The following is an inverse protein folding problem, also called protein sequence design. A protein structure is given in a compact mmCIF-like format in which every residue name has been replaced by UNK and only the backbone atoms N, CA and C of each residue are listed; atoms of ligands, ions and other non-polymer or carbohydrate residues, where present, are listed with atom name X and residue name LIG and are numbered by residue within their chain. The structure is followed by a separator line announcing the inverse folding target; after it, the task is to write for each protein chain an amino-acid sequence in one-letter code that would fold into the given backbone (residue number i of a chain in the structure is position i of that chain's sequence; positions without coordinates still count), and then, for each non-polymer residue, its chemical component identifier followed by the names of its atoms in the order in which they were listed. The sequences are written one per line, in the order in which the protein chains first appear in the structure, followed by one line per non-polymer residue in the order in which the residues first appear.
data_IF_238155370977
#
_entry.id   IF_238155370977
#
_cell.length_a   1.000
_cell.length_b   1.000
_cell.length_c   1.000
_cell.angle_alpha   90.00
_cell.angle_beta   90.00
_cell.angle_gamma   90.00
#
_symmetry.space_group_name_H-M   'P 1'
#
loop_
_entity.id
_entity.type
_entity.pdbx_description
1 polymer ?
#
# COMPACT_ATOMS: atom_id res chain seq x y z
N UNK A 1 -17.28 -1.96 17.66
CA UNK A 1 -16.63 -0.69 17.67
C UNK A 1 -15.76 0.27 18.90
N UNK A 2 -15.74 -0.18 20.12
CA UNK A 2 -15.29 0.43 21.36
C UNK A 2 -13.40 0.19 20.87
N UNK A 3 -13.40 -1.10 20.97
CA UNK A 3 -11.63 -1.11 20.43
C UNK A 3 -11.62 -0.42 19.15
N UNK A 4 -11.61 -0.26 17.89
CA UNK A 4 -11.60 0.43 16.62
C UNK A 4 -11.60 1.86 17.27
N UNK A 5 -12.12 2.77 17.89
CA UNK A 5 -12.32 3.77 18.51
C UNK A 5 -10.80 4.05 19.36
N UNK A 6 -10.72 3.61 20.06
CA UNK A 6 -9.16 3.40 20.46
C UNK A 6 -8.02 3.32 19.56
N UNK A 7 -8.07 2.40 18.91
CA UNK A 7 -7.30 2.14 17.64
C UNK A 7 -7.05 3.35 17.10
N UNK A 8 -8.02 3.68 16.00
CA UNK A 8 -8.61 5.40 15.34
C UNK A 8 -7.33 6.74 16.61
N UNK A 9 -7.52 6.80 17.90
CA UNK A 9 -7.13 7.37 18.78
C UNK A 9 -5.93 7.26 19.16
N UNK A 10 -5.24 5.92 19.30
CA UNK A 10 -4.20 5.69 19.65
C UNK A 10 -2.76 6.01 18.15
N UNK A 11 -3.74 5.66 17.12
CA UNK A 11 -2.70 6.42 15.49
C UNK A 11 -2.43 7.65 15.86
N UNK A 12 -3.62 8.82 16.22
CA UNK A 12 -3.67 10.20 16.13
C UNK A 12 -2.46 10.49 17.74
N UNK A 13 -2.70 9.97 19.02
CA UNK A 13 -2.11 9.62 20.12
C UNK A 13 -0.37 9.81 19.76
N UNK A 14 -0.34 8.71 19.13
CA UNK A 14 1.42 8.28 18.65
C UNK A 14 2.32 9.46 17.41
N UNK A 15 1.20 10.11 16.85
CA UNK A 15 1.61 10.95 15.63
C UNK A 15 1.63 12.43 16.63
N UNK A 16 1.32 13.07 17.51
CA UNK A 16 1.26 13.80 18.54
C UNK A 16 2.04 14.16 19.27
N UNK A 17 2.44 12.74 19.98
CA UNK A 17 3.76 12.07 20.91
C UNK A 17 4.73 12.62 20.21
N UNK A 18 4.90 11.81 18.97
CA UNK A 18 6.13 11.94 18.02
C UNK A 18 6.21 13.80 17.44
N UNK A 19 5.27 14.19 17.45
CA UNK A 19 5.08 16.00 16.65
C UNK A 19 5.95 17.06 17.84
N UNK A 20 5.10 16.55 19.17
CA UNK A 20 5.41 17.27 20.29
C UNK A 20 6.44 16.68 21.09
N UNK A 21 7.29 15.31 20.78
CA UNK A 21 8.59 15.21 21.78
C UNK A 21 8.08 14.76 23.26
N UNK A 22 6.97 14.62 23.39
CA UNK A 22 6.32 13.84 25.31
C UNK A 22 5.59 12.49 24.78
N UNK A 23 5.41 11.88 25.67
CA UNK A 23 4.83 10.56 25.90
C UNK A 23 3.09 10.66 26.26
N UNK A 24 2.95 9.37 25.46
CA UNK A 24 1.43 9.61 25.43
C UNK A 24 0.30 9.75 26.18
N UNK A 25 1.10 9.68 27.36
CA UNK A 25 0.18 9.72 28.83
C UNK A 25 0.21 11.08 28.95
N UNK A 26 0.95 12.44 28.49
CA UNK A 26 1.12 13.50 28.64
C UNK A 26 0.65 14.10 27.77
N UNK A 27 0.02 13.59 26.75
CA UNK A 27 -0.55 14.39 25.52
C UNK A 27 -1.89 14.93 25.56
N UNK A 28 -2.22 15.96 25.50
CA UNK A 28 -3.48 16.91 25.77
C UNK A 28 -3.38 17.39 23.74
N UNK A 29 -4.59 16.83 23.73
CA UNK A 29 -5.43 16.79 22.24
C UNK A 29 -6.03 18.01 21.97
N UNK A 30 -5.59 19.46 21.70
CA UNK A 30 -6.11 20.36 21.29
C UNK A 30 -7.57 20.64 20.62
N UNK A 31 -6.91 19.74 19.63
CA UNK A 31 -7.79 19.67 18.41
C UNK A 31 -8.76 18.66 18.34
N UNK A 32 -8.12 17.35 18.90
CA UNK A 32 -8.76 15.96 18.21
C UNK A 32 -9.64 15.73 19.83
N UNK A 33 -9.36 16.38 20.85
CA UNK A 33 -9.68 16.08 22.32
C UNK A 33 -11.32 17.06 22.38
N UNK A 34 -11.50 17.21 21.20
CA UNK A 34 -13.28 18.13 21.38
C UNK A 34 -14.25 17.31 21.27
N UNK A 35 -15.25 17.13 21.95
CA UNK A 35 -16.80 16.54 22.04
C UNK A 35 -17.30 16.27 20.19
N UNK A 36 -16.74 17.33 19.49
CA UNK A 36 -17.07 16.83 18.36
C UNK A 36 -16.15 16.09 17.55
N UNK A 37 -14.93 16.10 17.92
CA UNK A 37 -13.87 15.20 17.48
C UNK A 37 -14.33 13.93 17.99
N UNK A 38 -14.84 13.48 18.85
CA UNK A 38 -14.93 12.42 19.32
C UNK A 38 -16.17 11.80 19.14
N UNK A 39 -16.99 12.51 18.67
CA UNK A 39 -18.58 12.24 17.96
C UNK A 39 -18.30 11.64 16.75
N UNK A 40 -17.72 12.63 15.87
CA UNK A 40 -16.96 11.84 14.52
C UNK A 40 -16.22 10.56 14.73
N UNK A 41 -15.46 10.19 15.42
CA UNK A 41 -14.51 9.08 15.26
C UNK A 41 -15.57 7.95 15.76
N UNK A 42 -16.62 8.13 16.88
CA UNK A 42 -17.64 7.10 17.48
C UNK A 42 -18.49 6.59 16.49
N UNK A 43 -19.03 7.60 15.54
CA UNK A 43 -19.77 7.54 15.03
C UNK A 43 -19.63 6.75 13.41
N UNK A 44 -17.98 7.48 13.26
CA UNK A 44 -17.78 6.49 12.13
C UNK A 44 -17.47 4.98 12.51
N UNK A 45 -16.90 4.71 13.74
CA UNK A 45 -16.62 3.66 14.37
C UNK A 45 -18.45 2.91 14.06
N UNK A 46 -19.25 3.13 14.95
CA UNK A 46 -20.68 2.49 14.86
C UNK A 46 -20.95 2.51 13.24
N UNK A 47 -20.98 2.99 12.51
CA UNK A 47 -21.61 3.14 10.99
C UNK A 47 -20.71 1.78 10.43
N UNK A 48 -19.27 1.58 10.76
CA UNK A 48 -18.17 0.92 9.79
C UNK A 48 -18.72 -0.38 10.95
N UNK A 49 -19.12 -0.77 11.80
CA UNK A 49 -19.69 -2.06 12.63
C UNK A 49 -21.24 -2.66 12.45
N UNK A 50 -21.88 -1.72 11.72
CA UNK A 50 -23.45 -1.74 11.79
C UNK A 50 -22.98 -2.47 9.58
N UNK A 51 -22.26 -1.39 8.98
CA UNK A 51 -22.24 -2.09 7.76
C UNK A 51 -21.57 -3.32 7.71
N UNK A 52 -20.42 -3.86 8.32
CA UNK A 52 -19.70 -4.53 8.35
C UNK A 52 -19.48 -4.96 6.67
N UNK A 53 -18.51 -4.18 6.17
CA UNK A 53 -18.01 -4.33 4.81
C UNK A 53 -17.36 -5.48 4.86
N UNK A 54 -16.85 -6.43 3.78
CA UNK A 54 -15.98 -7.44 3.92
C UNK A 54 -14.79 -7.07 3.14
N UNK A 55 -14.79 -5.67 3.03
CA UNK A 55 -13.03 -4.71 2.43
C UNK A 55 -13.72 -3.42 2.55
N UNK A 56 -12.58 -2.68 2.17
CA UNK A 56 -12.59 -1.07 2.56
C UNK A 56 -11.57 -1.12 1.89
N UNK A 57 -12.11 -0.48 0.53
CA UNK A 57 -10.40 0.76 -0.51
C UNK A 57 -11.34 1.74 -0.26
N UNK A 58 -9.82 2.90 -0.98
CA UNK A 58 -9.63 3.99 -0.64
C UNK A 58 -9.13 4.23 -2.24
N UNK A 59 -9.23 5.51 -3.11
CA UNK A 59 -8.26 6.06 -3.58
C UNK A 59 -7.05 6.69 -3.43
N UNK A 60 -6.35 7.48 -3.71
CA UNK A 60 -4.72 7.75 -2.84
C UNK A 60 -5.75 8.78 -2.39
N UNK A 61 -5.06 9.49 -1.66
CA UNK A 61 -5.72 10.57 -0.15
C UNK A 61 -5.10 12.16 -0.87
N UNK A 62 -6.36 12.89 -1.22
CA UNK A 62 -5.96 14.17 -1.18
C UNK A 62 -5.74 15.14 0.07
N UNK A 63 -4.33 15.35 0.11
CA UNK A 63 -4.03 15.98 1.28
C UNK A 63 -4.11 17.54 1.19
N UNK A 64 -4.39 18.33 0.36
CA UNK A 64 -4.13 19.36 -0.52
C UNK A 64 -3.07 20.38 0.11
N UNK A 65 -2.93 21.10 0.22
CA UNK A 65 -1.25 22.36 -0.32
C UNK A 65 -1.27 23.59 0.22
N UNK A 66 -0.62 24.04 0.37
CA UNK A 66 -0.16 25.46 1.24
C UNK A 66 0.21 25.14 2.04
N UNK A 67 -1.05 26.19 3.14
CA UNK A 67 -0.32 26.17 4.84
C UNK A 67 -1.68 26.58 5.48
N UNK A 68 -1.89 25.73 6.63
CA UNK A 68 -3.35 25.82 7.57
C UNK A 68 -2.58 26.54 8.72
N UNK A 69 -3.43 27.50 9.42
CA UNK A 69 -3.62 28.38 10.78
C UNK A 69 -4.04 27.29 11.95
N UNK A 70 -3.60 26.80 13.08
CA UNK A 70 -3.93 26.11 13.98
C UNK A 70 -3.63 26.35 15.14
N UNK A 71 -3.57 26.02 16.34
CA UNK A 71 -3.17 26.64 17.71
C UNK A 71 -1.61 26.69 17.89
N UNK A 72 -1.27 25.96 16.80
CA UNK A 72 0.90 25.84 17.10
C UNK A 72 0.78 26.62 15.90
N UNK A 73 0.09 27.70 15.49
CA UNK A 73 0.60 28.99 14.40
C UNK A 73 0.24 28.25 12.85
N UNK A 74 1.15 28.80 11.94
CA UNK A 74 1.01 28.05 10.74
C UNK A 74 1.81 27.24 10.02
N UNK A 75 1.07 25.78 10.18
CA UNK A 75 1.56 24.97 9.43
C UNK A 75 1.61 25.22 8.09
N UNK A 76 2.80 23.89 7.43
CA UNK A 76 2.13 23.71 6.06
C UNK A 76 1.31 22.27 6.16
N UNK A 77 0.36 22.10 4.59
CA UNK A 77 -0.35 21.01 4.75
C UNK A 77 0.57 19.86 3.70
N UNK A 78 0.66 18.56 4.19
CA UNK A 78 0.20 17.82 5.33
C UNK A 78 0.71 18.42 6.60
N UNK A 79 0.00 18.98 7.36
CA UNK A 79 0.08 18.87 8.96
C UNK A 79 1.11 17.46 9.39
N UNK A 80 2.29 17.96 10.43
CA UNK A 80 2.77 17.02 10.80
C UNK A 80 2.19 16.11 11.15
N UNK A 81 1.58 16.00 12.21
CA UNK A 81 0.54 14.67 13.01
C UNK A 81 0.23 14.01 11.12
N UNK A 82 -0.79 14.88 10.63
CA UNK A 82 -1.59 13.98 9.22
C UNK A 82 -0.42 13.53 8.31
N UNK A 83 0.79 13.62 8.12
CA UNK A 83 2.04 13.17 7.66
C UNK A 83 2.17 11.98 8.60
N UNK A 84 2.56 12.03 10.07
CA UNK A 84 3.11 10.76 10.32
C UNK A 84 2.01 9.67 10.07
N UNK A 85 0.66 9.91 10.08
CA UNK A 85 -0.22 9.08 10.35
C UNK A 85 -0.22 8.45 9.25
N UNK A 86 -0.62 9.28 7.86
CA UNK A 86 -0.42 8.55 6.63
C UNK A 86 0.94 8.25 6.07
N UNK A 87 1.99 7.70 6.74
CA UNK A 87 2.89 7.13 6.55
C UNK A 87 2.67 5.61 5.70
N UNK A 88 2.81 5.43 4.56
CA UNK A 88 2.73 3.99 3.56
C UNK A 88 1.75 4.80 2.95
N UNK A 89 1.14 5.61 3.32
CA UNK A 89 -0.37 5.18 2.45
C UNK A 89 -0.01 6.34 1.23
N UNK A 90 -0.45 6.21 0.11
CA UNK A 90 -0.29 6.79 -1.06
C UNK A 90 -1.13 8.22 -0.74
N UNK A 91 -0.40 9.12 -0.78
CA UNK A 91 -1.27 11.18 -0.73
C UNK A 91 -0.67 11.62 -2.48
N UNK A 92 -1.38 12.47 -2.66
CA UNK A 92 -1.02 13.43 -3.53
C UNK A 92 -1.82 14.82 -2.84
N UNK A 93 -1.04 15.97 -3.47
CA UNK A 93 -1.56 17.22 -3.43
C UNK A 93 -2.07 17.75 -5.13
N UNK A 94 -3.56 18.60 -4.53
CA UNK A 94 -4.19 18.92 -5.23
C UNK A 94 -4.23 20.79 -5.51
N UNK A 95 -4.61 21.25 -6.18
CA UNK A 95 -4.70 22.93 -6.84
C UNK A 95 -5.41 23.42 -5.68
N UNK A 96 -6.13 23.00 -4.62
CA UNK A 96 -6.66 23.75 -3.35
C UNK A 96 -5.64 23.82 -2.37
N UNK A 97 -5.38 25.12 -2.33
CA UNK A 97 -4.47 25.94 -0.86
C UNK A 97 -5.54 25.69 0.28
N UNK A 98 -5.65 24.45 1.22
CA UNK A 98 -6.29 24.12 2.48
C UNK A 98 -6.12 22.60 2.48
N UNK A 99 -6.08 22.36 3.47
CA UNK A 99 -6.14 21.24 4.57
C UNK A 99 -7.33 20.44 4.02
N UNK A 100 -7.15 19.26 3.35
CA UNK A 100 -8.30 18.31 2.80
C UNK A 100 -8.38 17.14 3.89
N UNK A 101 -7.29 17.10 4.55
CA UNK A 101 -7.04 15.93 5.09
C UNK A 101 -6.24 16.05 6.67
N UNK A 102 -7.54 15.80 7.82
CA UNK A 102 -6.95 16.27 9.03
C UNK A 102 -6.60 15.19 9.46
N UNK A 103 -5.92 15.46 10.59
CA UNK A 103 -5.14 14.29 11.46
C UNK A 103 -6.75 13.28 11.44
N UNK A 104 -7.55 13.14 12.85
CA UNK A 104 -8.78 12.48 12.27
C UNK A 104 -9.13 11.78 11.18
N UNK A 105 -9.41 12.24 9.59
CA UNK A 105 -9.94 11.61 8.85
C UNK A 105 -8.35 10.43 8.30
N UNK A 106 -7.13 11.30 8.40
CA UNK A 106 -5.90 10.36 8.34
C UNK A 106 -6.53 9.18 9.06
N UNK A 107 -6.31 9.13 10.13
CA UNK A 107 -6.34 8.24 11.11
C UNK A 107 -7.94 7.10 10.88
N UNK A 108 -8.77 7.94 10.83
CA UNK A 108 -9.64 6.45 9.94
C UNK A 108 -9.35 5.99 8.77
N UNK A 109 -9.04 6.63 8.28
CA UNK A 109 -8.57 6.44 6.45
C UNK A 109 -7.82 4.97 7.01
N UNK A 110 -6.33 4.87 7.53
CA UNK A 110 -5.29 4.58 7.85
C UNK A 110 -5.72 3.10 8.45
N UNK A 111 -6.62 3.04 9.69
CA UNK A 111 -7.59 2.21 10.39
C UNK A 111 -8.34 0.90 9.78
N UNK A 112 -9.58 1.87 8.99
CA UNK A 112 -10.73 1.14 8.07
C UNK A 112 -10.04 0.80 6.48
N UNK A 113 -9.21 1.35 6.02
CA UNK A 113 -8.62 0.93 4.46
C UNK A 113 -7.70 0.13 4.29
N UNK A 114 -7.85 -0.86 3.75
CA UNK A 114 -7.54 -2.05 3.48
C UNK A 114 -6.28 -2.23 2.42
N UNK A 115 -6.61 -1.60 1.32
CA UNK A 115 -5.37 -1.20 0.04
C UNK A 115 -6.41 0.55 -0.36
N UNK A 116 -5.26 1.08 -1.03
CA UNK A 116 -5.39 2.12 -1.41
C UNK A 116 -4.94 2.21 -3.11
N UNK A 117 -6.07 2.15 -4.05
CA UNK A 117 -6.25 1.70 -5.63
C UNK A 117 -7.39 2.42 -5.96
N UNK A 118 -6.96 2.50 -7.35
CA UNK A 118 -8.11 3.38 -8.41
C UNK A 118 -9.25 2.31 -7.54
N UNK A 119 -10.40 3.11 -8.52
CA UNK A 119 -11.77 2.53 -8.26
C UNK A 119 -11.74 1.20 -8.97
N UNK A 120 -12.06 0.18 -8.28
CA UNK A 120 -12.23 -1.29 -8.74
C UNK A 120 -13.09 -1.37 -9.76
N UNK A 121 -13.89 -2.16 -10.97
CA UNK A 121 -14.98 -2.61 -10.94
C UNK A 121 -16.09 -3.21 -10.02
N UNK A 122 -16.91 -2.16 -9.85
CA UNK A 122 -17.98 -2.31 -8.53
C UNK A 122 -19.37 -2.00 -9.51
N UNK A 123 -20.50 -3.09 -8.87
CA UNK A 123 -21.92 -2.78 -8.80
C UNK A 123 -22.16 -1.85 -7.86
N UNK A 124 -22.43 -0.75 -8.24
CA UNK A 124 -22.78 0.06 -7.11
C UNK A 124 -24.19 0.39 -6.76
N UNK A 125 -24.35 -0.08 -5.15
CA UNK A 125 -25.91 -0.14 -5.12
C UNK A 125 -26.25 1.61 -4.23
N UNK A 126 -25.70 1.76 -2.75
CA UNK A 126 -25.15 3.16 -2.68
C UNK A 126 -23.83 3.77 -2.74
N UNK A 127 -24.91 5.52 -2.98
CA UNK A 127 -23.88 6.45 -2.95
C UNK A 127 -24.21 7.43 -2.03
N UNK A 128 -23.17 7.93 -0.96
CA UNK A 128 -23.01 9.13 0.03
C UNK A 128 -22.16 9.58 -0.05
N UNK A 129 -21.77 10.98 0.50
CA UNK A 129 -21.58 12.01 0.06
C UNK A 129 -21.35 13.04 1.82
N UNK A 130 -20.22 12.82 2.19
CA UNK A 130 -19.92 13.98 3.60
C UNK A 130 -19.41 15.07 3.25
N UNK A 131 -19.97 16.34 3.29
CA UNK A 131 -19.46 17.59 2.89
C UNK A 131 -18.44 18.28 4.51
N UNK A 132 -17.65 19.25 3.50
CA UNK A 132 -16.75 19.88 4.57
C UNK A 132 -17.54 21.14 5.11
N UNK A 133 -17.03 21.75 5.80
CA UNK A 133 -17.75 23.01 6.27
C UNK A 133 -16.84 24.43 5.18
N UNK A 134 -15.63 24.06 4.26
CA UNK A 134 -14.93 25.05 3.56
C UNK A 134 -16.02 24.97 2.09
N UNK A 135 -15.77 25.80 1.72
CA UNK A 135 -16.34 26.41 0.50
C UNK A 135 -15.25 26.46 -1.00
N UNK A 136 -15.53 25.72 -1.69
CA UNK A 136 -14.08 25.63 -2.94
C UNK A 136 -14.98 25.84 -4.42
N UNK A 137 -14.28 26.08 -5.26
CA UNK A 137 -14.90 25.69 -6.50
C UNK A 137 -15.01 24.50 -7.25
N UNK A 138 -14.35 23.86 -6.37
CA UNK A 138 -14.61 22.27 -6.48
C UNK A 138 -15.55 21.57 -5.38
N UNK A 139 -16.59 20.88 -5.61
CA UNK A 139 -16.87 20.13 -4.25
C UNK A 139 -15.84 19.55 -3.26
N UNK A 140 -16.25 20.48 -2.25
CA UNK A 140 -15.45 19.37 -0.93
C UNK A 140 -15.85 18.26 -0.03
N UNK A 141 -15.84 16.92 -0.77
CA UNK A 141 -16.96 16.25 -0.34
C UNK A 141 -15.74 14.60 -0.41
N UNK A 142 -16.45 13.99 0.44
CA UNK A 142 -15.65 12.68 0.43
C UNK A 142 -17.13 11.93 0.33
N UNK A 143 -16.59 11.25 -1.23
CA UNK A 143 -17.65 10.19 -1.63
C UNK A 143 -17.29 8.44 -0.96
N UNK A 144 -18.71 8.31 -0.85
CA UNK A 144 -18.58 6.58 -0.57
C UNK A 144 -19.53 6.02 -1.27
N UNK A 145 -18.65 5.05 -2.06
CA UNK A 145 -19.51 4.44 -2.55
C UNK A 145 -19.43 2.18 -2.23
N UNK A 146 -21.11 1.83 -1.95
CA UNK A 146 -21.48 0.57 -1.19
C UNK A 146 -21.68 -0.35 -2.48
N UNK A 147 -21.52 -1.34 -2.55
CA UNK A 147 -21.77 -2.50 -3.95
C UNK A 147 -21.20 -3.79 -3.58
N UNK A 148 -21.41 -4.36 -4.47
CA UNK A 148 -20.56 -5.58 -4.86
C UNK A 148 -19.74 -5.76 -5.73
N UNK A 149 -18.06 -6.05 -5.65
CA UNK A 149 -17.40 -6.56 -6.50
C UNK A 149 -17.82 -7.77 -6.96
N UNK A 150 -17.28 -7.81 -8.50
CA UNK A 150 -17.47 -9.25 -9.46
C UNK A 150 -16.21 -9.85 -8.98
N UNK A 151 -16.45 -10.41 -8.12
CA UNK A 151 -14.52 -11.79 -7.61
C UNK A 151 -13.62 -10.80 -7.70
N UNK A 152 -12.78 -10.91 -7.10
CA UNK A 152 -11.29 -10.81 -7.05
C UNK A 152 -10.95 -11.58 -8.39
N UNK A 153 -10.68 -10.56 -9.52
CA UNK A 153 -10.03 -11.08 -10.90
C UNK A 153 -8.65 -11.42 -10.03
N UNK A 154 -7.91 -12.43 -9.57
CA UNK A 154 -6.57 -12.46 -9.72
C UNK A 154 -5.80 -12.13 -10.64
N UNK A 155 -5.15 -11.39 -10.13
CA UNK A 155 -4.20 -10.40 -11.10
C UNK A 155 -3.12 -11.35 -10.98
N UNK A 156 -2.91 -12.17 -12.04
CA UNK A 156 -1.09 -12.64 -12.31
C UNK A 156 -0.59 -11.60 -13.05
N UNK A 157 0.74 -12.05 -12.38
CA UNK A 157 1.90 -10.35 -12.87
C UNK A 157 2.70 -11.76 -13.60
N UNK A 158 3.17 -11.53 -14.30
CA UNK A 158 4.54 -12.01 -15.34
C UNK A 158 5.55 -11.45 -15.35
N UNK A 159 6.19 -12.04 -14.47
CA UNK A 159 8.11 -11.05 -13.96
C UNK A 159 9.11 -12.06 -15.39
N UNK A 160 9.47 -11.60 -16.24
CA UNK A 160 10.31 -11.88 -17.33
C UNK A 160 11.52 -11.09 -16.88
N UNK A 161 12.40 -11.86 -17.16
CA UNK A 161 14.13 -12.20 -17.25
C UNK A 161 14.61 -12.30 -18.61
N UNK A 162 16.09 -11.74 -19.02
CA UNK A 162 17.02 -12.66 -19.48
C UNK A 162 18.14 -12.79 -19.14
N UNK A 163 18.55 -14.14 -19.25
CA UNK A 163 19.47 -14.33 -18.50
C UNK A 163 20.75 -15.56 -19.50
N UNK A 164 21.85 -14.87 -19.40
CA UNK A 164 22.71 -15.03 -20.82
C UNK A 164 24.05 -15.81 -19.55
N UNK A 165 23.93 -15.85 -18.50
CA UNK A 165 25.44 -16.24 -18.00
C UNK A 165 25.03 -18.17 -17.03
N UNK A 166 23.56 -18.49 -17.17
CA UNK A 166 23.33 -19.44 -17.17
C UNK A 166 23.63 -20.96 -17.57
N UNK A 167 23.44 -22.21 -16.94
CA UNK A 167 23.99 -23.96 -17.66
C UNK A 167 21.70 -23.89 -17.59
N UNK A 168 21.66 -25.33 -18.41
CA UNK A 168 20.61 -25.29 -18.46
C UNK A 168 20.18 -26.12 -17.21
N UNK A 169 20.95 -26.80 -16.89
CA UNK A 169 21.03 -27.00 -14.97
C UNK A 169 20.67 -26.34 -14.02
N UNK A 170 21.05 -25.36 -14.31
CA UNK A 170 20.85 -23.97 -13.20
C UNK A 170 19.75 -23.52 -13.55
N UNK A 171 19.20 -23.52 -14.44
CA UNK A 171 17.76 -22.84 -14.79
C UNK A 171 16.75 -24.11 -14.56
N UNK A 172 16.93 -25.12 -14.36
CA UNK A 172 16.26 -26.26 -14.08
C UNK A 172 15.93 -26.21 -12.24
N UNK A 173 17.32 -26.12 -11.79
CA UNK A 173 17.23 -25.69 -10.60
C UNK A 173 16.44 -24.22 -9.40
N UNK A 174 16.87 -23.31 -11.13
CA UNK A 174 15.80 -21.85 -10.54
C UNK A 174 13.73 -21.95 -10.51
N UNK A 175 13.87 -23.30 -11.60
CA UNK A 175 12.58 -23.43 -12.05
C UNK A 175 11.85 -24.07 -10.76
N UNK A 176 12.84 -25.15 -10.13
CA UNK A 176 11.69 -25.81 -9.41
C UNK A 176 11.72 -24.84 -7.96
N UNK A 177 12.94 -24.10 -7.67
CA UNK A 177 12.83 -23.44 -6.33
C UNK A 177 11.68 -21.90 -6.49
N UNK A 178 11.68 -21.59 -8.13
CA UNK A 178 10.47 -20.42 -8.32
C UNK A 178 8.94 -21.33 -8.16
N UNK A 179 8.94 -22.44 -8.37
CA UNK A 179 7.62 -22.92 -8.00
C UNK A 179 7.17 -23.12 -6.62
N UNK A 180 8.41 -23.65 -5.96
CA UNK A 180 8.44 -23.79 -4.41
C UNK A 180 8.02 -22.44 -3.68
N UNK A 181 8.56 -21.58 -4.39
CA UNK A 181 7.62 -20.19 -3.48
C UNK A 181 7.12 -19.72 -4.47
N UNK A 182 5.88 -20.35 -4.80
CA UNK A 182 5.17 -20.45 -4.57
C UNK A 182 4.45 -19.55 -6.31
N UNK A 183 5.19 -19.63 -7.09
CA UNK A 183 5.24 -19.65 -8.85
C UNK A 183 3.91 -20.59 -9.77
N UNK A 184 3.01 -20.36 -10.16
CA UNK A 184 2.08 -20.42 -11.35
C UNK A 184 2.40 -21.31 -12.04
N UNK A 185 2.89 -20.57 -12.77
CA UNK A 185 3.47 -21.24 -13.68
C UNK A 185 5.09 -20.73 -14.17
N UNK A 186 6.24 -21.21 -14.89
CA UNK A 186 7.89 -21.03 -15.43
C UNK A 186 7.82 -21.46 -16.29
N UNK A 187 8.11 -20.50 -17.27
CA UNK A 187 9.11 -21.41 -18.67
C UNK A 187 9.74 -20.57 -19.26
N UNK A 188 10.46 -21.46 -20.41
CA UNK A 188 11.57 -20.47 -20.79
C UNK A 188 11.53 -20.79 -22.21
N UNK A 189 12.09 -18.97 -22.85
CA UNK A 189 12.16 -19.27 -23.93
C UNK A 189 12.69 -18.79 -24.48
N UNK A 190 13.89 -19.87 -25.78
CA UNK A 190 15.11 -18.90 -26.04
C UNK A 190 15.12 -17.82 -27.13
N UNK A 191 15.88 -17.29 -27.21
CA UNK A 191 16.02 -15.18 -27.79
C UNK A 191 17.40 -14.93 -28.20
N UNK A 192 17.28 -14.63 -29.35
CA UNK A 192 18.45 -13.43 -29.61
C UNK A 192 18.54 -12.40 -29.25
N UNK A 193 19.70 -12.06 -28.86
CA UNK A 193 20.19 -10.65 -28.47
C UNK A 193 20.98 -10.07 -30.04
N UNK A 194 20.86 -8.95 -30.15
CA UNK A 194 21.58 -8.15 -31.25
C UNK A 194 22.98 -8.34 -31.45
N UNK A 195 23.52 -8.05 -29.75
CA UNK A 195 24.96 -8.84 -29.97
C UNK A 195 25.36 -10.09 -29.46
N UNK A 196 25.83 -10.88 -30.64
CA UNK A 196 26.04 -12.32 -30.43
C UNK A 196 27.26 -12.23 -29.02
N UNK A 197 26.45 -12.82 -27.73
CA UNK A 197 27.32 -12.73 -26.85
C UNK A 197 28.43 -14.18 -27.13
N UNK A 198 29.40 -14.62 -26.58
CA UNK A 198 29.74 -15.78 -26.67
C UNK A 198 29.42 -17.05 -25.82
N UNK A 199 28.28 -16.90 -25.27
CA UNK A 199 27.47 -18.15 -24.42
C UNK A 199 25.99 -18.15 -25.42
N UNK A 200 26.36 -19.77 -26.23
CA UNK A 200 25.45 -20.48 -26.94
C UNK A 200 23.70 -20.35 -27.03
N UNK A 201 23.79 -19.65 -25.17
CA UNK A 201 22.50 -19.96 -24.82
C UNK A 201 21.99 -19.01 -24.41
N UNK A 202 20.88 -17.94 -24.89
CA UNK A 202 20.24 -16.84 -23.99
C UNK A 202 18.90 -17.02 -23.87
N UNK A 203 18.68 -17.62 -22.79
CA UNK A 203 16.91 -17.66 -22.07
C UNK A 203 16.12 -16.39 -22.09
N UNK A 204 14.95 -16.26 -22.11
CA UNK A 204 14.00 -15.69 -21.36
C UNK A 204 13.25 -16.43 -20.24
N UNK A 205 13.49 -16.23 -19.29
CA UNK A 205 12.67 -17.24 -17.90
C UNK A 205 11.55 -16.12 -17.75
N UNK A 206 10.13 -16.87 -18.18
CA UNK A 206 9.03 -15.83 -17.67
C UNK A 206 7.67 -16.47 -16.65
N UNK A 207 7.65 -15.80 -15.24
CA UNK A 207 7.32 -16.58 -14.07
C UNK A 207 6.02 -15.80 -14.04
N UNK A 208 4.56 -16.63 -13.95
CA UNK A 208 3.28 -16.13 -13.53
C UNK A 208 3.83 -16.05 -12.54
N UNK A 209 2.72 -15.12 -11.29
CA UNK A 209 2.50 -15.37 -9.40
C UNK A 209 1.33 -14.28 -9.88
N UNK A 210 0.70 -14.82 -8.54
CA UNK A 210 -0.22 -13.68 -8.09
C UNK A 210 0.70 -12.69 -7.07
N UNK A 211 -0.77 -11.94 -7.12
CA UNK A 211 -0.37 -10.45 -6.83
C UNK A 211 0.08 -10.29 -5.56
N UNK A 212 -0.59 -11.07 -4.27
CA UNK A 212 -0.52 -10.89 -3.14
C UNK A 212 1.17 -11.45 -2.66
N UNK A 213 2.02 -12.44 -2.91
CA UNK A 213 2.54 -13.38 -2.38
C UNK A 213 4.37 -13.06 -2.95
N UNK A 214 4.85 -12.39 -4.39
CA UNK A 214 5.81 -12.45 -4.54
C UNK A 214 6.20 -10.89 -5.27
N UNK A 215 7.80 -10.50 -4.51
CA UNK A 215 8.22 -9.79 -4.77
C UNK A 215 9.40 -9.70 -5.94
N UNK A 216 9.71 -8.81 -6.96
CA UNK A 216 11.01 -8.86 -7.80
C UNK A 216 12.43 -9.29 -6.78
N UNK A 217 12.24 -8.86 -5.31
CA UNK A 217 12.82 -9.02 -4.75
C UNK A 217 13.03 -10.85 -4.14
N UNK A 218 12.25 -11.28 -4.52
CA UNK A 218 12.30 -12.72 -4.24
C UNK A 218 12.75 -13.23 -5.52
N UNK A 219 11.94 -12.51 -6.44
CA UNK A 219 12.79 -13.64 -7.94
C UNK A 219 14.06 -13.25 -8.13
N UNK A 220 14.74 -12.28 -8.10
CA UNK A 220 15.85 -11.86 -8.06
C UNK A 220 17.34 -12.82 -6.76
N UNK A 221 16.18 -13.17 -6.03
CA UNK A 221 16.92 -13.98 -4.42
C UNK A 221 16.85 -15.51 -5.11
N UNK A 222 15.46 -16.01 -5.76
CA UNK A 222 15.64 -17.40 -5.73
C UNK A 222 16.56 -17.49 -7.25
N UNK A 223 16.79 -16.95 -7.67
CA UNK A 223 17.95 -17.11 -9.60
C UNK A 223 19.42 -16.27 -8.67
N UNK A 224 19.86 -16.24 -7.73
CA UNK A 224 20.71 -15.89 -7.17
C UNK A 224 20.94 -16.69 -5.75
N UNK A 225 20.08 -17.57 -5.39
CA UNK A 225 20.17 -18.91 -4.52
C UNK A 225 20.65 -20.25 -5.45
N UNK A 226 19.87 -19.95 -6.44
CA UNK A 226 20.13 -21.02 -7.56
C UNK A 226 21.59 -21.13 -8.11
N UNK A 227 22.19 -20.09 -8.45
CA UNK A 227 23.81 -19.33 -8.78
C UNK A 227 24.60 -20.02 -7.58
N UNK A 228 23.97 -20.00 -6.18
CA UNK A 228 24.70 -20.17 -5.09
C UNK A 228 24.98 -21.87 -4.60
N UNK A 229 23.72 -21.98 -4.66
CA UNK A 229 23.63 -23.87 -4.61
C UNK A 229 24.82 -24.63 -5.85
N UNK A 230 24.65 -23.98 -6.67
CA UNK A 230 25.87 -24.60 -7.68
C UNK A 230 27.30 -24.76 -7.49
N UNK A 231 27.31 -23.34 -7.52
CA UNK A 231 28.55 -22.96 -7.37
C UNK A 231 29.59 -23.81 -5.98
N UNK A 232 29.06 -24.06 -4.77
CA UNK A 232 29.28 -25.40 -3.79
C UNK A 232 29.32 -26.62 -4.12
N UNK A 233 28.37 -27.25 -5.35
CA UNK A 233 28.39 -28.23 -6.07
C UNK A 233 29.50 -28.04 -6.66
N UNK A 234 30.06 -28.20 -7.70
CA UNK A 234 31.25 -27.38 -8.69
C UNK A 234 33.01 -27.57 -7.58
N UNK A 235 32.87 -27.43 -5.64
CA UNK A 235 33.85 -27.70 -5.05
C UNK A 235 33.80 -28.70 -4.53
N UNK A 236 33.01 -29.92 -4.78
CA UNK A 236 33.09 -31.05 -3.98
C UNK A 236 33.24 -32.20 -4.90
N UNK A 237 33.05 -31.80 -6.03
CA UNK A 237 33.71 -32.62 -7.46
C UNK A 237 34.99 -32.94 -7.95
N UNK A 238 35.97 -31.77 -7.25
CA UNK A 238 37.15 -31.20 -7.44
C UNK A 238 37.90 -32.16 -6.28
N UNK A 239 37.49 -32.45 -5.80
CA UNK A 239 38.52 -33.48 -4.67
C UNK A 239 38.48 -34.96 -4.48
#
# INVERSE_FOLDING_TARGET
MKDNAKAVYTLIAEAESRVHGHPIENIHFHEVGSLDALADVLSVCELMHELAPDKVLASPVNVGSGFVKCTHGVLPVPTPATELILRGVPIYSGEIKSELCTPTGAALLKHFVEDFVPLPVLRVEYVAYGTGKKNFETANVVRVLLGETEGECEQIIELACNLDDMTPEELGFAMEELFRLGALDVYFTNIGMKKPSLSTWLFDLRTLITYYYFSARSFMAACAAARRAMGTRKGLQET
#
